data_IF_299537384608
#
_entry.id   IF_299537384608
#
_cell.length_a   1.000
_cell.length_b   1.000
_cell.length_c   1.000
_cell.angle_alpha   90.00
_cell.angle_beta   90.00
_cell.angle_gamma   90.00
#
_symmetry.space_group_name_H-M   'P 1'
#
loop_
_entity.id
_entity.type
_entity.pdbx_description
1 polymer ?
#
# COMPACT_ATOMS: atom_id res chain seq x y z
N UNK A 1 20.66 -6.59 7.91
CA UNK A 1 21.34 -7.29 9.26
C UNK A 1 21.91 -6.01 10.11
N UNK A 2 22.69 -5.31 9.65
CA UNK A 2 23.42 -4.07 10.66
C UNK A 2 22.24 -3.86 11.73
N UNK A 3 20.97 -3.31 11.21
CA UNK A 3 20.01 -2.98 11.92
C UNK A 3 18.59 -3.92 12.48
N UNK A 4 19.50 -4.92 12.78
CA UNK A 4 18.76 -6.11 13.54
C UNK A 4 17.54 -7.40 12.27
N UNK A 5 17.34 -6.73 11.17
CA UNK A 5 16.90 -7.82 10.66
C UNK A 5 17.07 -9.10 9.99
N UNK A 6 17.13 -10.00 10.38
CA UNK A 6 17.38 -11.59 10.03
C UNK A 6 16.41 -11.75 8.26
N UNK A 7 17.95 -12.35 7.53
CA UNK A 7 17.97 -12.50 6.01
C UNK A 7 18.06 -14.12 6.35
N UNK A 8 17.13 -14.78 6.57
CA UNK A 8 17.37 -16.17 6.53
C UNK A 8 17.87 -17.15 4.90
N UNK A 9 17.23 -16.11 3.93
CA UNK A 9 17.36 -16.70 2.47
C UNK A 9 17.53 -15.64 1.68
N UNK A 10 17.28 -15.56 0.17
CA UNK A 10 17.21 -15.09 -0.86
C UNK A 10 15.95 -15.27 -1.50
N UNK A 11 15.53 -14.29 -1.99
CA UNK A 11 14.22 -14.32 -3.20
C UNK A 11 15.19 -15.29 -4.18
N UNK A 12 14.64 -16.30 -4.52
CA UNK A 12 14.99 -16.58 -6.31
C UNK A 12 14.94 -15.90 -7.52
N UNK A 13 15.60 -16.35 -8.80
CA UNK A 13 15.42 -15.57 -9.33
C UNK A 13 13.62 -15.03 -10.36
N UNK A 14 12.70 -16.21 -9.63
CA UNK A 14 11.72 -16.18 -10.56
C UNK A 14 10.66 -14.33 -9.79
N UNK A 15 11.33 -14.47 -8.32
CA UNK A 15 10.98 -13.41 -7.47
C UNK A 15 11.47 -11.89 -7.71
N UNK A 16 12.79 -12.07 -7.99
CA UNK A 16 13.64 -11.37 -7.96
C UNK A 16 13.96 -9.85 -9.12
N UNK A 17 12.86 -10.49 -10.26
CA UNK A 17 12.86 -9.56 -11.58
C UNK A 17 11.79 -9.07 -11.48
N UNK A 18 12.13 -7.66 -12.50
CA UNK A 18 10.68 -6.89 -12.71
C UNK A 18 9.65 -6.80 -12.62
N UNK A 19 9.37 -7.75 -12.76
CA UNK A 19 8.11 -8.44 -13.17
C UNK A 19 7.14 -9.55 -12.17
N UNK A 20 7.80 -9.68 -11.20
CA UNK A 20 7.16 -10.50 -10.14
C UNK A 20 6.72 -9.30 -9.21
N UNK A 21 5.42 -10.00 -9.14
CA UNK A 21 4.27 -8.93 -8.12
C UNK A 21 4.59 -9.04 -6.55
N UNK A 22 4.08 -8.33 -5.93
CA UNK A 22 4.67 -8.37 -4.46
C UNK A 22 3.52 -9.65 -4.02
N UNK A 23 2.34 -9.72 -4.57
CA UNK A 23 1.74 -11.50 -4.02
C UNK A 23 2.77 -12.51 -4.21
N UNK A 24 3.78 -12.48 -5.45
CA UNK A 24 4.41 -13.75 -6.01
C UNK A 24 5.45 -13.70 -4.94
N UNK A 25 6.41 -12.60 -4.46
CA UNK A 25 6.96 -12.05 -3.07
C UNK A 25 6.69 -12.85 -1.85
N UNK A 26 5.59 -12.15 -1.59
CA UNK A 26 5.46 -13.37 0.11
C UNK A 26 4.79 -14.30 -0.14
N UNK A 27 4.19 -14.47 -1.28
CA UNK A 27 4.45 -15.82 -1.08
C UNK A 27 5.56 -16.96 -1.80
N UNK A 28 6.10 -16.39 -1.97
CA UNK A 28 7.47 -17.39 -1.76
C UNK A 28 8.39 -17.22 -0.46
N UNK A 29 8.70 -15.90 0.17
CA UNK A 29 8.66 -15.77 1.69
C UNK A 29 8.23 -16.92 2.57
N UNK A 30 6.92 -16.77 2.15
CA UNK A 30 6.04 -17.70 3.63
C UNK A 30 6.48 -18.80 3.30
N UNK A 31 6.61 -19.60 1.95
CA UNK A 31 6.47 -20.84 1.57
C UNK A 31 8.53 -21.54 2.06
N UNK A 32 9.29 -20.66 1.97
CA UNK A 32 10.41 -20.83 2.48
C UNK A 32 10.62 -20.48 4.31
N UNK A 33 9.49 -20.01 4.77
CA UNK A 33 9.85 -20.22 6.11
C UNK A 33 8.88 -21.35 6.30
N UNK A 34 8.10 -21.95 5.81
CA UNK A 34 7.50 -22.89 6.05
C UNK A 34 8.39 -24.72 5.71
N UNK A 35 9.27 -24.44 4.95
CA UNK A 35 10.04 -25.27 4.67
C UNK A 35 11.08 -25.17 5.75
N UNK A 36 11.08 -24.57 6.94
CA UNK A 36 11.78 -24.74 7.98
C UNK A 36 11.08 -24.92 8.64
N UNK A 37 10.03 -25.01 8.58
CA UNK A 37 9.04 -25.47 9.91
C UNK A 37 8.65 -23.96 10.63
N UNK A 38 9.07 -23.21 9.99
CA UNK A 38 8.00 -21.80 10.67
C UNK A 38 6.29 -21.58 9.74
N UNK A 39 5.95 -21.25 11.00
CA UNK A 39 4.56 -21.11 10.64
C UNK A 39 4.14 -19.56 10.99
N UNK A 40 3.46 -18.76 10.27
CA UNK A 40 2.86 -17.42 10.33
C UNK A 40 0.96 -17.76 10.38
N UNK A 41 0.37 -17.00 11.22
CA UNK A 41 -0.65 -16.28 11.01
C UNK A 41 -1.20 -15.24 10.42
N UNK A 42 -0.52 -14.25 10.32
CA UNK A 42 -0.05 -13.22 9.53
C UNK A 42 1.25 -12.85 8.96
N UNK A 43 1.07 -12.21 7.99
CA UNK A 43 2.43 -11.10 7.38
C UNK A 43 2.31 -9.84 7.44
N UNK A 44 3.00 -8.97 7.72
CA UNK A 44 3.13 -7.88 7.25
C UNK A 44 4.03 -6.93 6.09
N UNK A 45 3.86 -6.55 5.01
CA UNK A 45 4.98 -6.70 3.80
C UNK A 45 4.77 -5.00 4.37
N UNK A 46 6.30 -4.54 4.36
CA UNK A 46 6.46 -3.24 4.10
C UNK A 46 7.31 -2.57 2.87
N UNK A 47 7.12 -2.24 2.14
CA UNK A 47 7.69 -1.60 1.02
C UNK A 47 8.89 -0.81 1.85
N UNK A 48 10.16 -1.14 0.75
CA UNK A 48 11.45 -0.27 0.97
C UNK A 48 11.72 1.40 0.84
N UNK A 49 10.73 1.73 0.15
CA UNK A 49 10.67 3.17 -0.23
C UNK A 49 9.49 3.94 0.92
N UNK A 50 9.10 3.36 2.12
CA UNK A 50 7.96 3.43 2.54
C UNK A 50 8.71 4.58 4.13
N UNK A 51 9.06 5.84 4.27
CA UNK A 51 9.75 6.12 4.81
C UNK A 51 8.65 6.87 6.44
N UNK A 52 7.15 6.92 5.81
CA UNK A 52 6.46 7.54 6.83
C UNK A 52 5.28 6.58 8.20
N UNK A 53 6.29 5.02 7.42
CA UNK A 53 5.40 3.92 7.76
C UNK A 53 5.98 3.74 9.40
N UNK A 54 4.99 4.15 10.40
CA UNK A 54 5.41 3.85 11.65
C UNK A 54 5.45 2.29 12.51
N UNK A 55 5.57 2.14 13.55
CA UNK A 55 5.62 1.12 14.22
C UNK A 55 3.60 1.14 14.90
N UNK A 56 3.48 2.40 15.58
CA UNK A 56 2.13 2.52 16.04
C UNK A 56 1.19 1.91 14.68
N UNK A 57 1.23 2.30 13.88
CA UNK A 57 0.51 2.18 12.34
C UNK A 57 0.51 0.79 12.22
N UNK A 58 1.43 -0.25 12.28
CA UNK A 58 1.71 -1.34 12.19
C UNK A 58 0.42 -2.34 13.28
N UNK A 59 1.00 -1.88 14.15
CA UNK A 59 0.06 -1.87 15.40
C UNK A 59 -1.08 -2.28 15.35
N UNK A 60 -1.47 -0.77 14.54
CA UNK A 60 -2.94 -0.46 14.45
C UNK A 60 -3.44 -1.63 13.76
N UNK A 61 -2.95 -1.28 12.62
CA UNK A 61 -2.85 -2.40 11.11
C UNK A 61 -3.37 -3.88 11.34
N UNK A 62 -2.86 -4.38 12.06
CA UNK A 62 -2.40 -5.83 12.82
C UNK A 62 -4.01 -6.11 13.55
N UNK A 63 -4.03 -4.77 14.98
CA UNK A 63 -5.35 -5.11 15.41
C UNK A 63 -6.48 -4.87 14.70
N UNK A 64 -6.81 -3.93 13.78
CA UNK A 64 -7.85 -3.88 12.95
C UNK A 64 -8.31 -5.12 11.99
N UNK A 65 -7.06 -5.78 11.62
CA UNK A 65 -6.86 -7.31 11.09
C UNK A 65 -7.84 -8.19 11.77
N UNK A 66 -7.25 -8.36 12.90
CA UNK A 66 -7.83 -9.59 14.55
C UNK A 66 -9.12 -8.98 14.43
N UNK A 67 -9.68 -7.93 14.73
CA UNK A 67 -10.72 -7.75 15.33
C UNK A 67 -12.00 -7.91 14.62
N UNK A 68 -11.73 -7.29 13.31
CA UNK A 68 -12.77 -7.12 12.19
C UNK A 68 -12.96 -8.48 11.64
N UNK A 69 -11.67 -9.51 11.30
CA UNK A 69 -11.49 -10.42 11.10
C UNK A 69 -11.28 -10.33 9.65
N UNK A 70 -10.81 -9.13 8.79
CA UNK A 70 -10.72 -8.78 7.41
C UNK A 70 -9.51 -10.10 7.57
N UNK A 71 -9.18 -10.06 6.14
CA UNK A 71 -8.76 -10.72 5.26
C UNK A 71 -7.09 -9.94 4.87
N UNK A 72 -7.28 -8.57 4.86
CA UNK A 72 -5.66 -7.90 5.25
C UNK A 72 -6.19 -6.53 5.37
N UNK A 73 -5.07 -5.45 5.64
CA UNK A 73 -5.02 -4.09 6.24
C UNK A 73 -4.15 -3.70 5.65
N UNK A 74 -4.23 -2.63 5.14
CA UNK A 74 -3.83 -1.13 4.06
C UNK A 74 -3.69 0.16 4.77
N UNK A 75 -2.79 0.58 4.11
CA UNK A 75 -3.20 1.91 4.44
C UNK A 75 -3.81 2.73 3.02
N UNK A 76 -4.77 3.49 3.10
CA UNK A 76 -5.19 4.62 1.77
C UNK A 76 -5.10 5.98 2.05
N UNK A 77 -5.05 7.02 1.45
CA UNK A 77 -5.39 7.89 1.29
C UNK A 77 -6.65 8.64 0.52
N UNK A 78 -7.63 9.49 0.62
CA UNK A 78 -8.21 10.23 -0.63
C UNK A 78 -7.42 10.78 -1.51
N UNK A 79 -7.49 10.41 -2.94
CA UNK A 79 -7.73 11.57 -3.94
C UNK A 79 -7.83 13.09 -3.56
N UNK A 80 -7.09 13.66 -3.74
CA UNK A 80 -7.36 15.27 -3.60
C UNK A 80 -7.83 16.27 -4.88
N UNK A 81 -8.05 15.12 -5.80
CA UNK A 81 -8.85 15.50 -6.83
C UNK A 81 -9.78 14.33 -7.13
N UNK A 82 -11.30 14.67 -6.62
CA UNK A 82 -12.05 13.80 -7.51
C UNK A 82 -11.94 12.69 -8.67
N UNK A 83 -11.41 11.43 -8.56
CA UNK A 83 -11.15 10.65 -9.80
C UNK A 83 -12.60 11.20 -11.12
N UNK A 84 -13.84 10.97 -10.43
CA UNK A 84 -14.87 11.23 -11.29
C UNK A 84 -15.01 12.09 -12.53
N UNK A 85 -14.54 13.13 -11.61
CA UNK A 85 -13.88 13.86 -13.01
C UNK A 85 -13.24 14.37 -13.94
N UNK A 86 -12.18 13.09 -13.65
CA UNK A 86 -10.94 12.88 -14.69
C UNK A 86 -11.40 12.96 -16.02
N UNK A 87 -10.57 13.29 -17.16
CA UNK A 87 -10.52 13.76 -18.16
C UNK A 87 -9.78 13.00 -19.33
N UNK A 88 -10.04 12.64 -20.25
CA UNK A 88 -9.47 11.76 -21.40
C UNK A 88 -9.10 12.85 -22.47
N UNK A 89 -7.42 12.99 -23.18
CA UNK A 89 -7.04 13.70 -24.17
C UNK A 89 -7.03 12.64 -25.31
N UNK A 90 -7.80 13.45 -26.84
CA UNK A 90 -7.59 12.54 -27.88
C UNK A 90 -6.60 13.68 -29.07
N UNK A 91 -5.59 13.24 -29.09
CA UNK A 91 -4.51 14.24 -29.43
C UNK A 91 -4.21 15.83 -29.05
N UNK A 92 -5.07 17.00 -29.40
CA UNK A 92 -5.28 18.26 -28.64
C UNK A 92 -6.29 18.52 -28.31
N UNK A 93 -7.31 17.37 -28.32
CA UNK A 93 -8.84 17.62 -27.41
C UNK A 93 -9.22 17.00 -26.39
N UNK A 94 -9.77 17.92 -24.94
CA UNK A 94 -10.26 17.22 -24.08
C UNK A 94 -11.63 16.87 -23.85
N UNK A 95 -12.02 15.68 -23.17
CA UNK A 95 -13.44 15.76 -22.87
C UNK A 95 -13.45 14.63 -20.93
N UNK A 96 -14.72 14.90 -20.42
CA UNK A 96 -15.23 14.45 -19.19
C UNK A 96 -15.02 12.71 -19.51
N UNK A 97 -14.39 11.56 -19.02
CA UNK A 97 -13.87 10.32 -19.13
C UNK A 97 -15.47 9.93 -18.86
N UNK A 98 -16.24 10.79 -17.42
CA UNK A 98 -17.65 10.33 -17.45
C UNK A 98 -18.60 11.69 -17.16
N UNK A 99 -19.25 11.84 -18.59
CA UNK A 99 -19.85 12.62 -18.85
C UNK A 99 -21.15 12.95 -17.64
N UNK A 100 -21.83 12.23 -16.95
CA UNK A 100 -22.35 12.25 -16.31
C UNK A 100 -22.07 13.15 -15.05
N UNK A 101 -20.54 13.44 -14.70
CA UNK A 101 -20.37 14.07 -13.39
C UNK A 101 -19.99 15.08 -13.91
N UNK A 102 -19.90 15.92 -15.13
CA UNK A 102 -19.20 17.04 -15.38
C UNK A 102 -19.73 18.27 -14.94
N UNK A 103 -21.19 18.41 -14.36
CA UNK A 103 -21.65 19.51 -13.75
C UNK A 103 -21.74 19.16 -11.98
N UNK A 104 -20.96 17.67 -11.38
CA UNK A 104 -20.67 17.89 -9.89
C UNK A 104 -19.82 18.74 -9.48
N UNK A 105 -19.97 19.10 -8.45
CA UNK A 105 -19.16 19.91 -7.30
C UNK A 105 -18.07 18.89 -6.78
N UNK A 106 -16.65 18.85 -6.71
CA UNK A 106 -15.81 18.30 -6.52
C UNK A 106 -16.63 17.97 -4.83
N UNK A 107 -16.73 18.37 -3.82
CA UNK A 107 -17.67 18.17 -2.31
C UNK A 107 -18.80 17.42 -2.18
N UNK A 108 -19.32 17.18 -3.88
CA UNK A 108 -20.95 16.37 -3.80
C UNK A 108 -20.49 14.97 -4.43
N UNK A 109 -19.42 15.21 -5.07
CA UNK A 109 -18.62 13.15 -5.11
C UNK A 109 -18.29 12.32 -3.79
N UNK A 110 -18.49 11.08 -4.54
CA UNK A 110 -17.78 10.16 -3.67
C UNK A 110 -16.78 10.17 -3.06
N UNK A 111 -15.86 10.39 -2.19
CA UNK A 111 -14.67 10.52 -1.76
C UNK A 111 -14.15 9.08 -1.86
N UNK A 112 -13.32 9.14 -3.33
CA UNK A 112 -12.45 7.50 -3.69
C UNK A 112 -11.05 7.55 -3.11
N UNK A 113 -10.94 6.60 -2.82
CA UNK A 113 -9.08 6.42 -1.79
C UNK A 113 -8.69 5.52 -2.91
N UNK A 114 -7.00 6.05 -2.66
CA UNK A 114 -5.79 4.76 -3.35
C UNK A 114 -5.17 4.53 -2.40
N UNK A 115 -4.45 3.38 -2.66
CA UNK A 115 -3.34 2.76 -2.11
C UNK A 115 -1.93 3.47 -1.74
N UNK A 116 -1.91 3.48 -0.84
CA UNK A 116 -0.27 4.48 -0.42
C UNK A 116 0.73 3.70 -0.40
N UNK A 117 1.24 2.77 -1.26
CA UNK A 117 2.73 1.82 -1.61
C UNK A 117 3.12 1.87 -0.13
N UNK A 118 2.90 1.65 1.00
CA UNK A 118 3.34 1.55 2.01
C UNK A 118 3.43 -0.08 2.97
N UNK A 119 2.58 -0.10 3.22
CA UNK A 119 2.46 -1.81 3.83
C UNK A 119 1.28 -2.67 4.02
N UNK A 120 1.29 -3.40 3.54
CA UNK A 120 -0.09 -4.54 4.13
C UNK A 120 0.04 -5.74 4.98
N UNK A 121 -0.60 -5.43 5.61
CA UNK A 121 -1.43 -6.86 6.93
C UNK A 121 -2.16 -7.84 6.29
N UNK A 122 -1.95 -8.70 6.28
CA UNK A 122 -2.23 -10.00 5.82
C UNK A 122 -2.50 -10.98 6.16
N UNK A 123 -3.79 -11.93 7.13
CA UNK A 123 -3.81 -13.11 6.89
C UNK A 123 -3.48 -14.50 6.00
N UNK A 124 -2.44 -15.11 5.98
CA UNK A 124 -1.86 -16.05 6.00
C UNK A 124 -2.28 -16.92 5.00
N UNK A 125 -3.41 -17.89 5.79
CA UNK A 125 -4.38 -18.96 5.49
C UNK A 125 -5.32 -18.57 3.98
N UNK A 126 -5.86 -16.71 4.65
CA UNK A 126 -6.48 -16.32 3.18
C UNK A 126 -5.84 -15.96 2.56
N UNK A 127 -4.50 -15.35 2.53
CA UNK A 127 -3.68 -15.36 1.00
C UNK A 127 -2.97 -15.96 0.33
N UNK A 128 -2.83 -17.48 0.70
CA UNK A 128 -2.07 -18.68 0.67
C UNK A 128 -2.95 -18.65 -0.15
N UNK A 129 -4.91 -18.95 -0.09
CA UNK A 129 -5.23 -18.97 -0.55
C UNK A 129 -5.68 -18.44 -2.13
N UNK A 130 -5.77 -16.77 -1.74
CA UNK A 130 -6.57 -15.95 -2.78
C UNK A 130 -5.36 -15.24 -3.61
N UNK A 131 -4.10 -15.37 -3.26
CA UNK A 131 -3.06 -14.55 -3.76
C UNK A 131 -3.48 -13.08 -3.85
N UNK A 132 -3.87 -12.63 -3.36
CA UNK A 132 -4.68 -11.44 -3.60
C UNK A 132 -4.10 -10.31 -2.15
N UNK A 133 -3.50 -9.11 -2.38
CA UNK A 133 -3.40 -7.86 -1.28
C UNK A 133 -4.55 -7.20 -1.05
N UNK A 134 -5.99 -7.69 -2.33
CA UNK A 134 -6.88 -6.71 -1.59
C UNK A 134 -8.16 -7.20 -2.83
N UNK A 135 -9.23 -7.49 -1.01
CA UNK A 135 -10.23 -8.55 -1.57
C UNK A 135 -11.17 -8.02 -1.11
N UNK A 136 -12.24 -8.62 -1.32
CA UNK A 136 -13.65 -7.78 -0.90
C UNK A 136 -13.82 -7.40 1.10
N UNK A 137 -13.13 -8.24 1.67
CA UNK A 137 -13.07 -8.25 3.23
C UNK A 137 -11.50 -7.59 3.52
N UNK A 138 -10.97 -6.45 2.29
CA UNK A 138 -10.05 -5.84 2.93
C UNK A 138 -10.21 -4.48 4.06
N UNK A 139 -9.82 -4.48 4.79
CA UNK A 139 -9.67 -2.99 6.04
C UNK A 139 -8.71 -2.09 5.02
N UNK A 140 -9.12 -1.08 5.96
CA UNK A 140 -8.20 0.25 5.69
C UNK A 140 -7.56 0.84 6.73
N UNK A 141 -6.69 1.84 7.01
CA UNK A 141 -5.97 2.90 7.45
C UNK A 141 -5.80 4.16 6.72
N UNK A 142 -6.50 5.12 6.98
CA UNK A 142 -7.14 6.53 6.49
C UNK A 142 -5.75 6.88 6.97
N UNK A 143 -4.73 7.62 6.18
CA UNK A 143 -3.55 8.39 6.63
C UNK A 143 -3.51 9.77 5.64
N UNK A 144 -2.94 10.53 6.10
CA UNK A 144 -2.78 11.92 5.86
C UNK A 144 -2.01 12.12 4.76
N UNK A 145 -2.46 12.72 3.70
CA UNK A 145 -1.07 13.03 1.94
C UNK A 145 -0.11 13.42 2.72
N UNK A 146 0.43 13.96 4.05
CA UNK A 146 2.04 14.66 4.20
C UNK A 146 2.25 13.24 4.46
N UNK A 147 1.89 12.25 4.90
CA UNK A 147 2.47 11.14 5.35
C UNK A 147 1.82 9.60 4.31
N UNK A 148 2.03 10.77 3.56
CA UNK A 148 2.23 9.52 2.16
C UNK A 148 2.91 10.35 1.18
N UNK A 149 3.81 8.98 0.58
CA UNK A 149 4.75 9.69 -0.67
C UNK A 149 5.09 8.34 -1.29
N UNK A 150 4.74 7.34 -2.45
CA UNK A 150 5.06 6.88 -3.48
C UNK A 150 6.94 7.57 -4.14
N UNK A 151 7.55 6.71 -3.68
CA UNK A 151 9.08 6.65 -4.52
C UNK A 151 9.22 6.04 -5.51
N UNK A 152 8.64 7.16 -6.98
CA UNK A 152 9.44 5.72 -8.09
C UNK A 152 10.72 6.34 -8.88
N UNK A 153 10.85 8.32 -8.36
CA UNK A 153 12.14 8.88 -9.22
C UNK A 153 12.59 9.84 -8.04
N UNK A 154 13.71 10.32 -8.49
CA UNK A 154 13.73 11.75 -8.08
C UNK A 154 13.02 13.08 -6.90
N UNK A 155 12.41 13.10 -7.93
CA UNK A 155 11.29 14.05 -7.45
C UNK A 155 10.62 13.78 -7.03
N UNK A 156 10.06 12.48 -6.67
CA UNK A 156 8.89 11.85 -5.46
C UNK A 156 10.21 11.77 -4.51
N UNK A 157 11.41 11.81 -4.46
CA UNK A 157 12.45 11.38 -2.85
C UNK A 157 12.69 12.64 -2.06
N UNK A 158 12.99 13.89 -3.03
CA UNK A 158 12.92 15.20 -2.70
C UNK A 158 11.72 15.56 -1.90
N UNK A 159 10.64 15.52 -2.40
CA UNK A 159 9.15 15.56 -1.32
C UNK A 159 9.14 14.63 -0.37
N UNK A 160 8.89 13.43 -0.59
CA UNK A 160 9.61 12.38 0.45
C UNK A 160 10.45 13.44 1.76
N UNK A 161 11.35 14.01 1.35
CA UNK A 161 12.46 14.96 1.95
C UNK A 161 11.89 15.70 3.29
N UNK A 162 10.92 16.53 2.17
CA UNK A 162 10.48 17.99 2.78
C UNK A 162 8.59 17.76 3.27
N UNK A 163 8.26 16.45 3.00
CA UNK A 163 7.24 15.91 3.71
C UNK A 163 7.87 15.72 5.55
N UNK A 164 8.95 14.70 5.28
CA UNK A 164 9.24 13.98 6.36
C UNK A 164 9.81 15.60 7.48
N UNK A 165 10.79 16.44 7.07
CA UNK A 165 11.22 17.63 7.72
C UNK A 165 9.71 18.18 8.31
N UNK A 166 8.69 18.41 7.52
CA UNK A 166 7.08 19.44 8.00
C UNK A 166 7.42 18.43 9.02
N UNK A 167 6.91 17.48 8.68
CA UNK A 167 6.06 16.42 9.90
C UNK A 167 7.11 16.18 11.54
N UNK A 168 8.44 16.28 11.26
CA UNK A 168 9.51 16.52 12.81
C UNK A 168 9.58 17.90 12.87
N UNK A 169 8.90 19.17 12.16
CA UNK A 169 9.69 20.48 12.90
C UNK A 169 7.58 21.11 13.33
N UNK A 170 6.74 19.54 13.74
CA UNK A 170 5.77 19.90 14.19
C UNK A 170 5.73 19.19 15.50
N UNK A 171 6.83 18.93 16.17
CA UNK A 171 7.42 17.93 17.11
C UNK A 171 8.21 18.51 18.09
#
# INVERSE_FOLDING_TARGET
KKEGAEVPFLRSEATSGDFATTSDVILEVLLEYEKKGILFDEVCCIYPTAPFVTGEKLKEAVAILEDKKYDSVMPVTPFSFPPLRGMVMDGDKISYKWEKYEDYRSQDLETIHHDCGQFYVLDVEIFKQTKKLVTKNTGAIEISEMEMQDIDNEIDWKLAELKYELLRGRE
#
